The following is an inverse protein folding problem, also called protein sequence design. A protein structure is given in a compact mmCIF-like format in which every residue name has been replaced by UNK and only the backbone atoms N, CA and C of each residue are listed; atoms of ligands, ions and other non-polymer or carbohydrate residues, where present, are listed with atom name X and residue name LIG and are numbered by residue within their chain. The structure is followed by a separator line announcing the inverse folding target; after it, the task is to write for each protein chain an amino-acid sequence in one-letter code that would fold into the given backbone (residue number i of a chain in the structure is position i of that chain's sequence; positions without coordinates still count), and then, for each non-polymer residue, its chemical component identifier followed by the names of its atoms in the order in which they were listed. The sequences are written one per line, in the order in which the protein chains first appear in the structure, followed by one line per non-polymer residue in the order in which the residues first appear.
data_IF_140017990595
#
_entry.id   IF_140017990595
#
_cell.length_a   1.000
_cell.length_b   1.000
_cell.length_c   1.000
_cell.angle_alpha   90.00
_cell.angle_beta   90.00
_cell.angle_gamma   90.00
#
_symmetry.space_group_name_H-M   'P 1'
#
loop_
_entity.id
_entity.type
_entity.pdbx_description
1 polymer ?
#
# COMPACT_ATOMS: atom_id res chain seq x y z
N UNK A 1 9.26 4.80 19.68
CA UNK A 1 8.64 4.08 20.96
C UNK A 1 7.61 4.95 21.49
N UNK A 2 7.57 5.83 21.60
CA UNK A 2 5.91 6.56 22.26
C UNK A 2 4.60 5.94 21.93
N UNK A 3 4.39 5.86 20.37
CA UNK A 3 3.12 4.91 19.96
C UNK A 3 2.75 3.88 20.09
N UNK A 4 3.79 2.70 19.93
CA UNK A 4 3.48 1.73 20.07
C UNK A 4 4.63 0.55 20.95
N UNK A 5 5.05 1.21 22.23
CA UNK A 5 5.75 1.16 23.43
C UNK A 5 7.03 0.26 22.86
N UNK A 6 7.87 -0.29 23.71
CA UNK A 6 9.70 -0.53 23.74
C UNK A 6 9.34 -2.04 23.32
N UNK A 7 9.62 -2.13 21.56
CA UNK A 7 9.68 -3.59 20.88
C UNK A 7 10.65 -4.52 21.32
N UNK A 8 10.98 -5.62 21.53
CA UNK A 8 11.52 -6.75 21.63
C UNK A 8 12.68 -6.70 20.72
N UNK A 9 12.05 -6.60 19.33
CA UNK A 9 13.06 -6.65 18.02
C UNK A 9 12.70 -5.76 16.89
N UNK A 10 13.38 -5.51 16.07
CA UNK A 10 13.11 -3.96 14.94
C UNK A 10 13.72 -4.41 13.83
N UNK A 11 13.13 -5.18 13.26
CA UNK A 11 13.39 -5.49 11.49
C UNK A 11 13.50 -4.06 10.91
N UNK A 12 14.87 -3.94 10.28
CA UNK A 12 14.76 -2.98 9.09
C UNK A 12 15.48 -3.64 8.21
N UNK A 13 15.85 -3.45 7.19
CA UNK A 13 16.65 -2.88 5.74
C UNK A 13 18.27 -3.13 6.10
N UNK A 14 19.33 -3.87 5.45
CA UNK A 14 20.58 -4.05 5.92
C UNK A 14 21.26 -2.18 5.53
N UNK A 15 20.57 -1.39 5.22
CA UNK A 15 21.32 -0.12 4.88
C UNK A 15 22.21 0.24 6.26
N UNK A 16 23.29 1.12 5.34
CA UNK A 16 24.18 1.27 7.29
C UNK A 16 23.24 2.21 7.82
N UNK A 17 22.11 3.78 7.43
CA UNK A 17 21.55 4.04 8.21
C UNK A 17 20.53 3.95 8.78
N UNK A 18 19.92 2.74 8.69
CA UNK A 18 19.12 2.05 9.85
C UNK A 18 20.17 1.93 10.80
N UNK A 19 21.59 1.14 10.66
CA UNK A 19 22.42 0.77 11.91
C UNK A 19 22.57 1.95 13.04
N UNK A 20 22.67 3.53 12.36
CA UNK A 20 23.12 4.60 12.56
C UNK A 20 22.16 4.80 13.57
N UNK A 21 20.79 5.03 12.75
CA UNK A 21 19.56 5.61 13.62
C UNK A 21 19.56 4.68 14.87
N UNK A 22 19.49 3.21 14.66
CA UNK A 22 19.64 2.43 16.13
C UNK A 22 20.25 2.96 17.28
N UNK A 23 21.75 2.70 16.74
CA UNK A 23 22.64 3.25 17.69
C UNK A 23 22.17 4.09 18.16
N UNK A 24 21.66 5.76 17.46
CA UNK A 24 21.06 6.78 18.27
C UNK A 24 20.22 6.77 19.17
N UNK A 25 19.88 5.95 19.16
CA UNK A 25 18.01 5.70 19.61
C UNK A 25 18.20 4.02 20.88
N UNK A 26 19.16 3.60 21.12
CA UNK A 26 20.12 2.97 21.99
C UNK A 26 18.79 1.21 21.74
N UNK A 27 19.28 0.81 20.73
CA UNK A 27 18.00 0.05 20.31
C UNK A 27 19.06 -1.04 18.96
N UNK A 28 20.15 -1.00 18.90
CA UNK A 28 21.23 -1.76 18.10
C UNK A 28 21.03 -3.08 18.57
N UNK A 29 21.05 -3.56 19.57
CA UNK A 29 21.04 -4.85 20.36
C UNK A 29 19.83 -5.86 19.48
N UNK A 30 18.89 -4.96 18.86
CA UNK A 30 17.56 -5.21 18.94
C UNK A 30 17.30 -5.59 17.26
N UNK A 31 18.06 -4.96 16.18
CA UNK A 31 18.27 -5.03 14.93
C UNK A 31 17.87 -6.52 14.50
N UNK A 32 16.82 -6.52 13.66
CA UNK A 32 16.50 -8.04 12.86
C UNK A 32 16.82 -7.40 11.64
N UNK A 33 18.01 -8.38 10.33
CA UNK A 33 17.95 -7.88 9.34
C UNK A 33 17.94 -9.27 8.39
N UNK A 34 17.24 -10.33 8.69
CA UNK A 34 17.03 -11.58 8.28
C UNK A 34 16.43 -11.60 6.90
N UNK A 35 16.85 -12.46 6.20
CA UNK A 35 16.43 -12.66 4.74
C UNK A 35 14.62 -12.74 5.11
N UNK A 36 13.80 -11.87 4.13
CA UNK A 36 12.04 -11.73 4.24
C UNK A 36 11.66 -11.02 5.66
N UNK A 37 12.30 -11.27 6.77
CA UNK A 37 11.70 -10.54 7.93
C UNK A 37 11.08 -9.09 7.67
N UNK A 38 11.74 -8.13 6.59
CA UNK A 38 11.54 -6.99 5.86
C UNK A 38 10.07 -7.19 5.16
N UNK A 39 9.67 -8.17 4.34
CA UNK A 39 8.76 -8.38 3.86
C UNK A 39 7.43 -7.56 4.41
N UNK A 40 6.99 -7.90 5.29
CA UNK A 40 6.03 -7.49 6.21
C UNK A 40 5.74 -5.33 5.53
N UNK A 41 6.79 -4.92 5.68
CA UNK A 41 6.67 -3.65 5.64
C UNK A 41 7.09 -3.31 4.80
N UNK A 42 7.51 -3.58 3.72
CA UNK A 42 8.08 -3.85 2.12
C UNK A 42 6.22 -3.54 1.37
N UNK A 43 5.58 -4.87 1.77
CA UNK A 43 4.04 -4.96 1.58
C UNK A 43 3.58 -3.57 2.30
N UNK A 44 3.81 -3.49 3.02
CA UNK A 44 2.82 -2.25 3.90
C UNK A 44 2.69 -0.79 2.78
N UNK A 45 4.07 -0.89 2.57
CA UNK A 45 4.16 0.39 1.31
C UNK A 45 3.46 -0.02 0.11
N UNK A 46 2.91 -1.44 -0.14
CA UNK A 46 2.39 -1.75 -1.57
C UNK A 46 1.40 -0.33 -1.90
N UNK A 47 0.38 0.00 -1.22
CA UNK A 47 -0.95 0.49 -1.45
C UNK A 47 -0.29 1.92 -1.36
N UNK A 48 0.98 2.24 -0.90
CA UNK A 48 0.83 3.95 -1.37
C UNK A 48 1.70 4.02 -2.64
N UNK A 49 2.20 2.98 -2.50
CA UNK A 49 3.25 2.97 -4.19
C UNK A 49 2.53 2.57 -5.44
N UNK A 50 1.11 2.19 -5.29
CA UNK A 50 0.34 1.98 -6.20
C UNK A 50 -0.75 3.49 -6.05
N UNK A 51 -0.76 3.68 -5.31
CA UNK A 51 -1.12 5.86 -5.31
C UNK A 51 -0.53 6.31 -5.92
N UNK A 52 0.93 6.23 -5.50
CA UNK A 52 1.85 7.03 -5.86
C UNK A 52 2.15 7.35 -7.44
N UNK A 53 2.33 5.89 -8.46
CA UNK A 53 2.36 5.54 -9.75
C UNK A 53 0.66 6.39 -10.42
N UNK A 54 -0.53 6.13 -9.53
CA UNK A 54 -1.63 6.40 -10.38
C UNK A 54 -1.69 7.56 -10.27
N UNK A 55 -0.80 8.63 -9.13
CA UNK A 55 -0.92 10.22 -9.23
C UNK A 55 -0.16 10.96 -9.98
N UNK A 56 0.95 9.66 -10.80
CA UNK A 56 1.84 10.38 -12.00
C UNK A 56 1.83 10.47 -12.92
N UNK A 57 0.22 9.12 -13.16
CA UNK A 57 -0.33 9.28 -14.19
C UNK A 57 -1.44 10.34 -14.51
N UNK A 58 -1.71 11.15 -13.70
CA UNK A 58 -2.27 12.61 -13.92
C UNK A 58 -2.10 14.23 -13.94
N UNK A 59 -2.39 14.51 -14.38
CA UNK A 59 -2.51 16.25 -14.55
C UNK A 59 -2.32 16.57 -13.63
N UNK A 60 -3.42 16.50 -12.34
CA UNK A 60 -3.38 17.13 -11.12
C UNK A 60 -3.70 16.11 -9.76
N UNK A 61 -3.46 16.82 -9.01
CA UNK A 61 -3.06 15.99 -7.75
C UNK A 61 -4.58 16.35 -6.66
N UNK A 62 -5.48 17.18 -7.53
CA UNK A 62 -6.44 17.75 -6.91
C UNK A 62 -7.74 16.99 -7.51
N UNK A 63 -7.34 16.70 -8.84
CA UNK A 63 -8.21 15.22 -9.65
C UNK A 63 -8.08 14.14 -9.21
N UNK A 64 -6.93 13.81 -8.80
CA UNK A 64 -6.43 11.97 -8.23
C UNK A 64 -7.59 12.19 -7.04
N UNK A 65 -7.01 13.23 -6.26
CA UNK A 65 -7.63 13.13 -5.02
C UNK A 65 -9.62 13.27 -4.97
N UNK A 66 -9.59 13.85 -5.94
CA UNK A 66 -11.18 13.60 -6.03
C UNK A 66 -12.00 12.44 -6.50
N UNK A 67 -11.32 11.76 -7.39
CA UNK A 67 -11.77 10.59 -8.01
C UNK A 67 -11.29 9.09 -7.27
N UNK A 68 -10.07 9.05 -6.91
CA UNK A 68 -9.40 7.94 -6.11
C UNK A 68 -10.11 6.98 -5.93
N UNK A 69 -11.00 7.78 -4.36
CA UNK A 69 -11.71 6.53 -3.59
C UNK A 69 -12.67 5.95 -4.05
N UNK A 70 -13.78 6.85 -4.89
CA UNK A 70 -14.68 6.33 -6.01
C UNK A 70 -14.27 5.60 -7.14
N UNK A 71 -13.77 5.22 -7.72
CA UNK A 71 -12.93 4.30 -8.69
C UNK A 71 -12.22 3.23 -7.68
N UNK A 72 -11.41 3.30 -7.07
CA UNK A 72 -10.91 2.34 -6.54
C UNK A 72 -12.37 1.50 -5.59
N UNK A 73 -12.99 2.02 -5.04
CA UNK A 73 -14.53 1.03 -4.64
C UNK A 73 -14.84 0.71 -5.96
N UNK A 74 -15.11 0.68 -6.54
CA UNK A 74 -16.04 1.10 -8.00
C UNK A 74 -15.51 -0.45 -8.43
N UNK A 75 -14.23 -0.41 -8.67
CA UNK A 75 -13.67 -1.59 -9.02
C UNK A 75 -13.35 -2.67 -8.37
N UNK A 76 -13.07 -2.35 -6.75
CA UNK A 76 -12.63 -3.66 -6.04
C UNK A 76 -13.53 -3.76 -4.92
N UNK A 77 -14.74 -3.72 -5.24
CA UNK A 77 -15.89 -4.23 -4.37
C UNK A 77 -15.85 -5.23 -3.49
N UNK A 78 -16.51 -5.73 -2.52
CA UNK A 78 -16.62 -7.02 -2.03
C UNK A 78 -15.48 -8.03 -2.30
N UNK A 79 -14.07 -7.34 -2.59
CA UNK A 79 -12.48 -8.01 -3.13
C UNK A 79 -12.27 -8.98 -1.87
N UNK A 80 -12.47 -8.80 -0.87
CA UNK A 80 -12.09 -9.88 0.44
C UNK A 80 -13.08 -10.89 0.64
N UNK A 81 -14.48 -10.57 0.10
CA UNK A 81 -15.94 -11.09 0.91
C UNK A 81 -16.20 -11.47 -0.17
N UNK A 82 -15.65 -12.00 -1.59
CA UNK A 82 -16.55 -12.67 -2.47
C UNK A 82 -15.51 -13.78 -3.24
N UNK A 83 -15.91 -15.02 -3.74
CA UNK A 83 -14.76 -15.40 -4.21
C UNK A 83 -14.25 -15.05 -5.63
N UNK A 84 -13.06 -15.53 -6.03
CA UNK A 84 -12.26 -14.73 -7.11
C UNK A 84 -13.62 -14.81 -8.66
N UNK A 85 -14.35 -15.89 -8.85
CA UNK A 85 -15.06 -15.82 -9.92
C UNK A 85 -15.72 -14.58 -9.84
N UNK A 86 -16.72 -14.59 -8.81
CA UNK A 86 -17.77 -13.43 -8.34
C UNK A 86 -16.90 -12.00 -8.62
N UNK A 87 -15.88 -11.60 -8.01
CA UNK A 87 -15.22 -10.92 -8.28
C UNK A 87 -14.60 -10.59 -9.84
N UNK A 88 -14.31 -11.15 -10.56
CA UNK A 88 -13.77 -11.29 -11.58
C UNK A 88 -15.21 -10.68 -12.51
N UNK A 89 -15.92 -11.36 -12.48
CA UNK A 89 -17.73 -11.18 -12.76
C UNK A 89 -17.52 -9.46 -13.13
N UNK A 90 -18.00 -9.03 -11.35
CA UNK A 90 -18.23 -7.72 -11.17
C UNK A 90 -17.36 -7.17 -11.32
N UNK A 91 -15.68 -6.89 -11.21
CA UNK A 91 -15.10 -6.14 -12.30
C UNK A 91 -15.28 -6.35 -13.60
N UNK A 92 -15.70 -7.09 -14.16
CA UNK A 92 -16.00 -7.02 -16.26
C UNK A 92 -16.93 -6.19 -15.84
N UNK A 93 -18.36 -6.33 -15.34
CA UNK A 93 -19.49 -5.32 -15.22
C UNK A 93 -19.11 -3.43 -14.60
N UNK A 94 -18.19 -3.64 -13.88
CA UNK A 94 -17.98 -2.41 -13.54
C UNK A 94 -17.32 -1.24 -14.48
N UNK A 95 -16.26 -2.48 -15.14
CA UNK A 95 -15.23 -2.20 -16.37
C UNK A 95 -16.39 -1.90 -17.70
N UNK A 96 -17.55 -2.29 -17.77
CA UNK A 96 -18.94 -2.00 -19.04
C UNK A 96 -19.27 -0.87 -18.45
N UNK A 97 -19.48 -0.44 -17.31
CA UNK A 97 -20.07 0.82 -16.76
C UNK A 97 -19.36 2.14 -17.44
N UNK A 98 -18.39 1.53 -16.88
CA UNK A 98 -16.98 3.02 -16.75
C UNK A 98 -17.14 3.04 -18.12
N UNK A 99 -16.90 2.71 -19.36
CA UNK A 99 -16.48 2.29 -20.56
C UNK A 99 -18.05 3.44 -21.30
N UNK A 100 -19.49 2.88 -20.13
CA UNK A 100 -20.45 3.39 -21.18
C UNK A 100 -20.64 5.15 -20.69
N UNK A 101 -20.21 5.50 -19.47
CA UNK A 101 -20.29 6.66 -19.07
C UNK A 101 -19.42 7.43 -19.60
N UNK A 102 -18.15 7.00 -20.03
CA UNK A 102 -17.14 7.80 -21.04
C UNK A 102 -17.20 7.99 -22.62
N UNK A 103 -18.51 7.55 -23.03
CA UNK A 103 -18.53 7.61 -24.47
C UNK A 103 -20.27 8.63 -24.30
N UNK A 104 -20.66 8.81 -23.89
CA UNK A 104 -21.52 10.07 -23.49
C UNK A 104 -20.99 11.23 -23.32
#
# INVERSE_FOLDING_TARGET
MKRHGRPEELVTEKLRSSGAALKEIGAADRQVTDRWENNRVENSHQPFRRRERAMQRLRSLQTFAAVHSSVCNHFNSDRSLSSRDVFKMNRTAALAEWRGLCAA
#
